data_IF_887658056264
#
_entry.id   IF_887658056264
#
_cell.length_a   1.000
_cell.length_b   1.000
_cell.length_c   1.000
_cell.angle_alpha   90.00
_cell.angle_beta   90.00
_cell.angle_gamma   90.00
#
_symmetry.space_group_name_H-M   'P 1'
#
loop_
_entity.id
_entity.type
_entity.pdbx_description
1 polymer ?
#
# COMPACT_ATOMS: atom_id res chain seq x y z
N UNK A 1 -29.96 17.53 -16.41
CA UNK A 1 -28.72 17.16 -17.66
C UNK A 1 -27.81 17.76 -17.36
N UNK A 2 -27.34 19.40 -16.80
CA UNK A 2 -26.04 19.86 -16.63
C UNK A 2 -25.90 19.21 -15.45
N UNK A 3 -26.48 19.49 -14.35
CA UNK A 3 -26.10 18.58 -12.84
C UNK A 3 -25.40 17.21 -12.81
N UNK A 4 -26.16 15.99 -13.76
CA UNK A 4 -25.56 15.05 -13.60
C UNK A 4 -24.25 15.40 -14.53
N UNK A 5 -23.75 15.86 -15.44
CA UNK A 5 -22.59 16.11 -15.98
C UNK A 5 -21.32 16.00 -15.12
N UNK A 6 -21.19 17.20 -13.82
CA UNK A 6 -20.64 18.11 -13.17
C UNK A 6 -20.54 16.96 -12.38
N UNK A 7 -21.94 16.30 -11.75
CA UNK A 7 -21.71 15.18 -10.66
C UNK A 7 -20.95 14.27 -11.17
N UNK A 8 -20.68 13.50 -12.38
CA UNK A 8 -20.16 12.62 -12.90
C UNK A 8 -18.46 12.64 -12.67
N UNK A 9 -18.52 14.24 -13.40
CA UNK A 9 -17.27 14.70 -13.72
C UNK A 9 -16.28 14.73 -12.47
N UNK A 10 -17.12 14.74 -11.61
CA UNK A 10 -16.73 15.02 -10.09
C UNK A 10 -16.36 13.70 -9.00
N UNK A 11 -17.24 12.88 -9.84
CA UNK A 11 -16.84 11.40 -9.27
C UNK A 11 -15.44 10.67 -9.60
N UNK A 12 -15.36 10.62 -10.93
CA UNK A 12 -14.80 10.74 -11.47
C UNK A 12 -13.11 11.15 -11.15
N UNK A 13 -13.03 12.39 -10.71
CA UNK A 13 -12.05 13.44 -10.53
C UNK A 13 -11.26 12.97 -9.01
N UNK A 14 -12.67 12.89 -8.27
CA UNK A 14 -12.69 12.16 -6.88
C UNK A 14 -12.09 10.75 -6.90
N UNK A 15 -12.64 9.73 -7.46
CA UNK A 15 -11.87 8.15 -7.44
C UNK A 15 -10.37 8.73 -7.72
N UNK A 16 -9.79 8.89 -8.79
CA UNK A 16 -8.90 9.00 -9.15
C UNK A 16 -7.21 10.14 -8.96
N UNK A 17 -7.90 11.15 -8.41
CA UNK A 17 -7.43 12.20 -7.86
C UNK A 17 -7.26 12.91 -6.39
N UNK A 18 -8.93 12.73 -5.93
CA UNK A 18 -9.53 13.85 -5.54
C UNK A 18 -9.49 13.08 -3.77
N UNK A 19 -9.48 12.23 -4.21
CA UNK A 19 -9.29 10.79 -2.97
C UNK A 19 -7.85 11.08 -2.19
N UNK A 20 -6.66 10.94 -3.37
CA UNK A 20 -5.47 11.51 -2.69
C UNK A 20 -5.40 12.45 -2.12
N UNK A 21 -5.67 13.85 -2.74
CA UNK A 21 -5.37 14.86 -2.58
C UNK A 21 -6.43 14.99 -1.37
N UNK A 22 -7.50 14.77 -1.05
CA UNK A 22 -7.98 15.01 0.72
C UNK A 22 -7.04 13.76 1.64
N UNK A 23 -6.87 12.82 1.30
CA UNK A 23 -5.93 12.09 2.26
C UNK A 23 -4.52 12.42 2.69
N UNK A 24 -4.11 12.95 1.36
CA UNK A 24 -2.68 14.13 2.03
C UNK A 24 -2.95 15.83 2.92
N UNK A 25 -4.68 15.87 2.74
CA UNK A 25 -4.09 17.02 3.60
C UNK A 25 -4.77 16.94 5.26
N UNK A 26 -5.29 15.47 5.27
CA UNK A 26 -5.78 15.05 6.32
C UNK A 26 -4.85 14.39 7.03
N UNK A 27 -4.14 13.85 6.90
CA UNK A 27 -2.87 13.30 6.90
C UNK A 27 -1.86 14.63 7.72
N UNK A 28 -1.71 15.20 6.95
CA UNK A 28 -1.10 16.54 7.43
C UNK A 28 -1.54 17.23 8.17
N UNK A 29 -2.55 17.62 8.57
CA UNK A 29 -3.23 18.05 9.72
C UNK A 29 -3.05 17.27 10.70
N UNK A 30 -3.26 15.90 11.07
CA UNK A 30 -3.15 15.25 11.53
C UNK A 30 -1.61 14.45 12.30
N UNK A 31 -1.45 15.14 11.20
CA UNK A 31 0.58 15.21 11.87
C UNK A 31 1.12 16.63 12.55
N UNK A 32 0.66 17.59 11.84
CA UNK A 32 0.61 18.66 12.53
C UNK A 32 -0.02 18.60 14.02
N UNK A 33 -1.27 17.95 14.60
CA UNK A 33 -1.84 18.03 15.69
C UNK A 33 -1.29 16.77 16.51
N UNK A 34 -0.78 15.44 15.76
CA UNK A 34 -0.51 14.41 17.18
C UNK A 34 0.97 13.96 16.83
N UNK A 35 2.04 14.66 15.96
CA UNK A 35 3.20 14.38 15.46
C UNK A 35 3.26 13.55 14.75
N UNK A 36 4.24 13.14 14.54
CA UNK A 36 4.75 11.56 13.36
C UNK A 36 4.34 10.43 14.21
N UNK A 37 3.71 9.56 13.38
CA UNK A 37 3.84 8.25 14.47
C UNK A 37 5.12 7.33 14.59
N UNK A 38 5.23 6.98 15.93
CA UNK A 38 6.37 6.26 15.50
C UNK A 38 6.10 4.60 15.38
N UNK A 39 7.25 4.11 14.05
CA UNK A 39 7.42 3.50 13.39
C UNK A 39 8.00 2.27 14.67
N UNK A 40 7.56 1.20 14.54
CA UNK A 40 7.79 -0.37 15.15
C UNK A 40 9.58 -0.23 15.26
N UNK A 41 10.40 -0.29 15.98
CA UNK A 41 11.62 -0.90 15.51
C UNK A 41 11.87 -2.37 14.95
N UNK A 42 12.98 -2.40 14.16
CA UNK A 42 13.13 -3.81 13.80
C UNK A 42 12.98 -5.16 14.38
N UNK A 43 13.31 -4.96 15.69
CA UNK A 43 13.28 -5.92 16.57
C UNK A 43 11.80 -6.12 17.03
N UNK A 44 11.33 -5.41 16.79
CA UNK A 44 9.32 -5.54 17.30
C UNK A 44 8.67 -6.10 16.00
N UNK A 45 9.33 -6.19 15.11
CA UNK A 45 8.03 -6.72 14.07
C UNK A 45 7.69 -7.47 13.95
N UNK A 46 6.89 -8.04 13.45
CA UNK A 46 5.77 -9.27 14.25
C UNK A 46 6.49 -10.47 12.91
N UNK A 47 5.78 -11.68 13.21
CA UNK A 47 6.49 -12.77 12.44
C UNK A 47 5.21 -12.66 11.04
N UNK A 48 5.55 -13.26 10.03
CA UNK A 48 5.08 -12.83 8.49
C UNK A 48 5.21 -14.03 8.06
N UNK A 49 4.44 -14.44 7.19
CA UNK A 49 4.34 -15.70 5.97
C UNK A 49 4.05 -15.08 4.66
N UNK A 50 4.70 -14.93 3.76
CA UNK A 50 4.62 -14.58 2.13
C UNK A 50 4.12 -15.59 1.44
N UNK A 51 2.96 -15.55 1.14
CA UNK A 51 2.44 -16.86 0.28
C UNK A 51 2.29 -16.36 -1.03
N UNK A 52 2.62 -16.62 -1.91
CA UNK A 52 2.44 -16.43 -3.29
C UNK A 52 1.79 -17.41 -3.91
N UNK A 53 0.52 -17.55 -4.21
CA UNK A 53 -0.19 -18.41 -5.22
C UNK A 53 0.10 -18.28 -6.41
N UNK A 54 0.40 -19.12 -7.14
CA UNK A 54 0.65 -18.85 -8.75
C UNK A 54 -0.50 -20.03 -9.43
N UNK A 55 -0.87 -19.02 -10.38
CA UNK A 55 -2.04 -19.59 -11.73
C UNK A 55 -1.39 -19.05 -12.56
N UNK A 56 -0.91 -19.95 -13.78
CA UNK A 56 -0.26 -19.62 -15.29
C UNK A 56 0.35 -18.21 -15.28
N UNK A 57 1.68 -18.07 -14.22
CA UNK A 57 2.60 -17.20 -13.74
C UNK A 57 3.67 -17.75 -14.43
N UNK A 58 4.20 -18.94 -15.40
CA UNK A 58 5.30 -18.97 -15.58
C UNK A 58 6.03 -17.68 -16.55
N UNK A 59 5.58 -17.06 -17.12
CA UNK A 59 5.94 -16.05 -17.78
C UNK A 59 6.88 -15.30 -16.40
N UNK A 60 6.64 -14.78 -15.38
CA UNK A 60 6.70 -13.71 -14.63
C UNK A 60 7.16 -14.24 -13.25
N UNK A 61 7.38 -15.41 -12.88
CA UNK A 61 7.18 -15.80 -11.56
C UNK A 61 8.87 -15.83 -11.17
N UNK A 62 9.56 -16.13 -12.08
CA UNK A 62 11.57 -16.26 -11.50
C UNK A 62 11.38 -14.70 -10.51
N UNK A 63 10.57 -13.73 -11.69
CA UNK A 63 11.37 -12.23 -10.93
C UNK A 63 10.39 -11.48 -9.93
N UNK A 64 8.84 -12.33 -9.66
CA UNK A 64 7.80 -12.30 -8.28
C UNK A 64 9.28 -13.16 -7.72
N UNK A 65 9.44 -14.21 -7.44
CA UNK A 65 10.29 -15.06 -6.63
C UNK A 65 11.60 -14.25 -5.94
N UNK A 66 12.07 -13.82 -6.92
CA UNK A 66 13.76 -13.06 -6.85
C UNK A 66 13.30 -11.82 -6.23
N UNK A 67 12.05 -11.14 -6.55
CA UNK A 67 12.03 -9.95 -5.52
C UNK A 67 11.16 -10.14 -4.26
N UNK A 68 10.71 -11.21 -4.11
CA UNK A 68 10.31 -11.24 -2.92
C UNK A 68 11.38 -12.14 -2.13
N UNK A 69 12.18 -12.56 -2.26
CA UNK A 69 13.39 -13.09 -1.53
C UNK A 69 14.51 -11.60 -1.17
N UNK A 70 14.22 -10.86 -1.89
CA UNK A 70 14.67 -9.62 -1.68
C UNK A 70 14.17 -8.56 -0.83
N UNK A 71 13.18 -8.95 -0.29
CA UNK A 71 12.12 -8.15 0.81
C UNK A 71 13.46 -7.58 1.68
N UNK A 72 13.82 -6.44 2.42
CA UNK A 72 14.25 -6.32 3.62
C UNK A 72 13.68 -6.32 5.24
N UNK A 73 13.48 -7.60 5.51
CA UNK A 73 12.73 -8.05 6.81
C UNK A 73 13.35 -8.92 7.56
N UNK A 74 13.30 -8.80 8.85
CA UNK A 74 14.27 -9.38 10.34
C UNK A 74 14.56 -10.58 9.78
N UNK A 75 15.75 -11.20 10.02
CA UNK A 75 16.00 -13.09 9.66
C UNK A 75 15.46 -13.58 10.25
N UNK A 76 14.49 -14.22 10.36
CA UNK A 76 14.11 -15.70 11.03
C UNK A 76 12.51 -15.50 11.35
N UNK A 77 12.20 -14.25 10.83
CA UNK A 77 10.65 -13.39 11.12
C UNK A 77 9.75 -13.46 9.35
N UNK A 78 10.34 -13.71 8.59
CA UNK A 78 9.74 -13.96 7.30
C UNK A 78 9.72 -15.05 6.83
N UNK A 79 8.58 -15.98 6.31
CA UNK A 79 8.85 -17.43 5.45
C UNK A 79 7.64 -16.87 4.25
N UNK A 80 7.91 -17.98 3.59
CA UNK A 80 7.78 -18.72 2.53
C UNK A 80 6.81 -19.71 1.76
N UNK A 81 5.68 -19.01 1.49
CA UNK A 81 5.17 -20.71 0.72
C UNK A 81 4.28 -20.49 -0.24
#
# INVERSE_FOLDING_TARGET
MIAAFWISLFIVFYAFAGYGILMYFIIKIKRAVKGEPVLPDAVNLPTCTLVVAAYNEERFIEEKIQNSLALNYPEGKLKFI
#
